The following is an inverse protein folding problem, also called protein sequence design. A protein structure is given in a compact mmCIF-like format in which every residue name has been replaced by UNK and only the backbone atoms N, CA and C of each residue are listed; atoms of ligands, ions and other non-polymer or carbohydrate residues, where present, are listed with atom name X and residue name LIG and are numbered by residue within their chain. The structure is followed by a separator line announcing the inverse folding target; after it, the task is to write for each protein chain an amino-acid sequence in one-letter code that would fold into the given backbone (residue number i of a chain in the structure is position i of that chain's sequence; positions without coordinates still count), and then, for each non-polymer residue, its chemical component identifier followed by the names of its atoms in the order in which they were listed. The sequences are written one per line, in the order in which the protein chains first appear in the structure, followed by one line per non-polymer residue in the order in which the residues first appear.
data_IF_950877859022
#
_entry.id   IF_950877859022
#
_cell.length_a   1.000
_cell.length_b   1.000
_cell.length_c   1.000
_cell.angle_alpha   90.00
_cell.angle_beta   90.00
_cell.angle_gamma   90.00
#
_symmetry.space_group_name_H-M   'P 1'
#
loop_
_entity.id
_entity.type
_entity.pdbx_description
1 polymer ?
#
# COMPACT_ATOMS: atom_id res chain seq x y z
N UNK A 1 4.32 -1.95 -25.85
CA UNK A 1 3.37 -1.97 -24.66
C UNK A 1 3.72 -1.54 -23.33
N UNK A 2 4.85 -2.71 -22.94
CA UNK A 2 5.30 -2.31 -21.40
C UNK A 2 5.70 -0.74 -21.34
N UNK A 3 6.79 -0.30 -22.28
CA UNK A 3 7.27 0.84 -21.77
C UNK A 3 6.46 2.09 -21.88
N UNK A 4 5.16 1.57 -22.68
CA UNK A 4 4.02 2.96 -22.46
C UNK A 4 3.18 2.69 -21.04
N UNK A 5 3.14 1.30 -20.57
CA UNK A 5 2.56 0.96 -19.85
C UNK A 5 3.81 2.05 -18.20
N UNK A 6 5.14 1.61 -18.39
CA UNK A 6 5.93 2.00 -17.81
C UNK A 6 5.80 3.76 -17.47
N UNK A 7 5.80 4.34 -18.33
CA UNK A 7 4.91 5.74 -18.79
C UNK A 7 3.93 6.48 -18.09
N UNK A 8 2.77 5.44 -18.08
CA UNK A 8 1.76 6.25 -17.79
C UNK A 8 1.83 5.92 -16.59
N UNK A 9 2.38 4.51 -15.48
CA UNK A 9 2.30 4.51 -14.06
C UNK A 9 3.38 5.68 -13.20
N UNK A 10 4.15 6.30 -13.90
CA UNK A 10 5.34 7.49 -13.63
C UNK A 10 4.21 8.63 -13.79
N UNK A 11 3.43 8.81 -14.53
CA UNK A 11 2.41 10.07 -14.99
C UNK A 11 0.96 10.24 -13.79
N UNK A 12 0.77 8.80 -13.67
CA UNK A 12 -0.54 8.61 -12.72
C UNK A 12 -0.16 8.65 -11.32
N UNK A 13 1.11 7.90 -11.04
CA UNK A 13 1.68 8.26 -9.34
C UNK A 13 2.31 9.87 -9.34
N UNK A 14 2.86 10.24 -10.28
CA UNK A 14 3.22 11.82 -10.24
C UNK A 14 2.50 12.50 -10.23
N UNK A 15 1.16 12.58 -10.79
CA UNK A 15 -0.18 13.27 -10.64
C UNK A 15 -1.13 13.37 -8.86
N UNK A 16 -1.23 12.11 -8.79
CA UNK A 16 -1.09 11.39 -7.43
C UNK A 16 -0.77 12.32 -6.45
N UNK A 17 0.33 12.36 -6.35
CA UNK A 17 1.25 12.37 -5.60
C UNK A 17 1.11 14.11 -5.56
N UNK A 18 0.98 14.73 -6.40
CA UNK A 18 0.57 16.25 -6.52
C UNK A 18 -0.53 16.44 -6.34
N UNK A 19 -1.41 16.19 -6.86
CA UNK A 19 -2.88 16.02 -5.63
C UNK A 19 -3.17 16.10 -4.44
N UNK A 20 -2.02 14.88 -3.16
CA UNK A 20 -2.17 15.05 -1.97
C UNK A 20 -1.66 16.03 -1.71
N UNK A 21 -0.60 16.54 -2.24
CA UNK A 21 0.59 17.53 -2.19
C UNK A 21 -0.43 18.77 -1.51
N UNK A 22 -0.97 19.46 -3.20
CA UNK A 22 -2.74 20.39 -3.33
C UNK A 22 -3.44 20.20 -1.73
N UNK A 23 -3.73 19.04 -1.81
CA UNK A 23 -4.94 18.95 -0.73
C UNK A 23 -4.35 18.69 0.62
N UNK A 24 -3.38 18.78 1.05
CA UNK A 24 -2.19 19.15 2.29
C UNK A 24 -2.68 20.60 2.30
N UNK A 25 -1.75 21.24 1.64
CA UNK A 25 -1.45 22.64 1.85
C UNK A 25 -2.97 23.00 1.79
N UNK A 26 -4.22 23.38 0.86
CA UNK A 26 -5.32 23.57 1.02
C UNK A 26 -6.27 23.20 2.43
N UNK A 27 -5.97 21.97 3.45
CA UNK A 27 -6.30 21.99 3.96
C UNK A 27 -6.18 22.50 4.92
N UNK A 28 -4.66 22.53 5.44
CA UNK A 28 -3.69 23.40 6.49
C UNK A 28 -3.82 24.90 6.35
N UNK A 29 -4.13 25.52 5.22
CA UNK A 29 -4.62 26.84 4.93
C UNK A 29 -5.48 27.26 5.34
N UNK A 30 -6.88 26.44 5.49
CA UNK A 30 -8.27 26.46 6.20
C UNK A 30 -8.93 25.72 7.10
N UNK A 31 -8.05 24.70 7.40
CA UNK A 31 -8.38 24.57 8.84
C UNK A 31 -7.03 24.14 9.93
N UNK A 32 -6.23 24.65 9.66
CA UNK A 32 -4.79 24.45 10.26
C UNK A 32 -3.71 23.05 10.61
N UNK A 33 -3.05 23.45 11.50
CA UNK A 33 -2.49 21.91 11.84
C UNK A 33 -3.51 20.41 12.12
N UNK A 34 -3.23 19.54 12.28
CA UNK A 34 -4.25 18.23 12.22
C UNK A 34 -3.76 17.89 13.70
N UNK A 35 -3.08 18.33 14.44
CA UNK A 35 -2.52 18.03 15.98
C UNK A 35 -3.65 18.43 17.08
N UNK A 36 -4.61 18.68 16.66
CA UNK A 36 -5.96 18.61 17.63
C UNK A 36 -6.86 17.85 17.67
N UNK A 37 -7.36 17.82 19.08
CA UNK A 37 -8.48 16.51 19.83
C UNK A 37 -9.31 16.55 19.54
N UNK A 38 -9.67 18.04 18.69
CA UNK A 38 -11.39 17.99 17.96
C UNK A 38 -11.50 17.37 16.79
N UNK A 39 -10.47 17.47 16.03
CA UNK A 39 -10.51 16.46 14.60
C UNK A 39 -10.91 14.93 15.14
N UNK A 40 -10.30 14.33 16.36
CA UNK A 40 -10.45 12.68 16.76
C UNK A 40 -11.47 12.16 16.90
N UNK A 41 -12.78 12.24 15.98
CA UNK A 41 -13.75 11.50 16.20
C UNK A 41 -13.69 10.14 16.13
N UNK A 42 -14.61 9.05 16.09
CA UNK A 42 -14.47 7.84 16.26
C UNK A 42 -14.51 7.66 15.00
N UNK A 43 -14.94 7.91 13.93
CA UNK A 43 -14.93 7.98 12.29
C UNK A 43 -13.57 7.87 12.01
N UNK A 44 -12.94 8.91 12.11
CA UNK A 44 -11.45 9.85 11.93
C UNK A 44 -11.06 8.77 12.72
N UNK A 45 -11.13 8.03 13.94
CA UNK A 45 -9.71 7.41 14.75
C UNK A 45 -9.93 5.46 13.55
N UNK A 46 -11.10 5.61 13.00
CA UNK A 46 -11.20 4.21 12.61
C UNK A 46 -10.80 4.35 11.04
N UNK A 47 -10.54 5.82 10.34
CA UNK A 47 -10.04 6.00 9.45
C UNK A 47 -8.69 6.03 9.33
N UNK A 48 -8.16 6.24 10.52
CA UNK A 48 -6.29 6.30 10.35
C UNK A 48 -5.87 5.00 10.26
N UNK A 49 -6.93 4.38 11.79
CA UNK A 49 -6.65 3.01 11.71
C UNK A 49 -6.41 1.93 10.31
N UNK A 50 -7.52 2.18 9.51
CA UNK A 50 -7.48 1.66 8.16
C UNK A 50 -6.64 2.00 7.47
N UNK A 51 -5.97 3.46 7.18
CA UNK A 51 -4.93 4.09 6.61
C UNK A 51 -3.74 3.43 6.91
N UNK A 52 -3.11 3.52 8.36
CA UNK A 52 -2.08 2.68 8.75
C UNK A 52 -1.77 1.59 8.48
N UNK A 53 -2.73 1.06 8.89
CA UNK A 53 -2.73 -0.92 8.09
C UNK A 53 -2.16 -1.12 6.57
N UNK A 54 -2.72 0.00 5.51
CA UNK A 54 -2.20 -0.01 4.15
C UNK A 54 -0.84 0.40 4.38
N UNK A 55 -0.41 1.32 5.41
CA UNK A 55 0.96 2.05 5.11
C UNK A 55 1.75 0.89 5.77
N UNK A 56 1.50 0.23 6.95
CA UNK A 56 2.10 -1.44 6.93
C UNK A 56 2.97 -2.13 5.47
N UNK A 57 1.28 -2.50 5.26
CA UNK A 57 1.47 -3.48 4.26
C UNK A 57 2.74 -2.79 2.90
N UNK A 58 2.38 -1.58 2.59
CA UNK A 58 3.32 -0.88 1.51
C UNK A 58 4.36 -0.12 2.52
N UNK A 59 4.84 -0.23 3.74
CA UNK A 59 5.58 -0.24 4.32
C UNK A 59 7.00 -1.48 4.56
N UNK A 60 6.21 -2.64 4.74
CA UNK A 60 6.37 -4.04 4.05
C UNK A 60 7.52 -4.39 3.15
N UNK A 61 6.81 -3.79 1.75
CA UNK A 61 7.43 -3.74 0.63
C UNK A 61 8.25 -2.63 0.58
N UNK A 62 8.42 -1.85 1.11
CA UNK A 62 9.52 -1.21 0.91
C UNK A 62 10.92 -1.41 1.84
N UNK A 63 10.77 -2.21 2.86
CA UNK A 63 11.50 -2.54 3.64
C UNK A 63 11.95 -3.67 2.71
N UNK A 64 11.47 -4.23 2.10
CA UNK A 64 11.71 -5.63 1.39
C UNK A 64 12.72 -5.28 0.52
N UNK A 65 12.30 -4.21 -0.57
CA UNK A 65 12.75 -3.87 -1.95
C UNK A 65 14.20 -3.02 -1.31
N UNK A 66 14.43 -2.24 -0.45
CA UNK A 66 15.62 -1.14 -0.33
C UNK A 66 16.51 -2.21 0.72
N UNK A 67 17.63 -1.99 0.20
CA UNK A 67 19.51 -2.85 0.18
C UNK A 67 19.61 -2.44 1.51
N UNK A 68 19.82 -1.52 1.69
CA UNK A 68 19.96 -0.36 2.72
C UNK A 68 19.39 0.05 3.94
N UNK A 69 19.22 -0.54 5.33
CA UNK A 69 18.86 -0.46 6.38
C UNK A 69 18.43 1.04 6.64
N UNK A 70 19.02 1.60 6.54
CA UNK A 70 19.59 3.35 6.67
C UNK A 70 18.61 3.88 5.87
N UNK A 71 18.37 3.50 4.66
CA UNK A 71 17.43 3.74 3.56
C UNK A 71 15.99 3.12 4.21
N UNK A 72 16.13 2.27 4.16
CA UNK A 72 14.65 1.27 4.74
C UNK A 72 13.77 1.98 5.44
N UNK A 73 14.67 2.25 6.26
CA UNK A 73 13.95 2.89 7.87
C UNK A 73 13.62 4.46 7.60
N UNK A 74 14.38 5.03 6.72
CA UNK A 74 14.30 6.73 6.83
C UNK A 74 12.29 6.46 5.64
N UNK A 75 12.75 5.76 4.78
CA UNK A 75 11.37 5.79 4.01
C UNK A 75 10.16 5.30 4.47
N UNK A 76 10.58 4.25 5.20
CA UNK A 76 9.22 4.09 6.04
C UNK A 76 8.91 5.03 7.05
N UNK A 77 9.94 5.78 7.84
CA UNK A 77 9.69 6.89 8.68
C UNK A 77 8.71 8.31 7.50
N UNK A 78 9.04 8.36 6.31
CA UNK A 78 8.49 9.58 5.61
C UNK A 78 7.39 8.50 5.19
N UNK A 79 6.99 7.12 5.21
CA UNK A 79 5.35 6.63 4.29
C UNK A 79 4.62 7.09 5.58
N UNK A 80 4.98 6.76 7.14
CA UNK A 80 3.90 7.35 8.34
C UNK A 80 3.78 8.69 8.49
N UNK A 81 4.95 9.38 8.44
CA UNK A 81 4.63 10.87 8.29
C UNK A 81 3.83 11.61 7.35
N UNK A 82 3.99 11.34 5.97
CA UNK A 82 3.42 12.05 5.02
C UNK A 82 2.39 11.15 3.79
N UNK A 83 2.16 9.89 4.77
CA UNK A 83 1.04 8.64 3.43
C UNK A 83 1.70 8.32 2.15
N UNK A 84 0.44 8.96 1.14
CA UNK A 84 0.55 8.61 0.28
C UNK A 84 1.54 9.47 -0.89
N UNK A 85 1.67 10.09 -0.43
CA UNK A 85 3.13 11.46 -0.80
C UNK A 85 4.28 10.68 -1.13
N UNK A 86 4.52 10.19 -0.28
CA UNK A 86 5.53 9.31 -0.11
C UNK A 86 5.65 7.81 -0.66
N UNK A 87 4.73 7.22 -0.52
CA UNK A 87 4.34 6.25 -1.76
C UNK A 87 4.20 6.52 -2.71
N UNK A 88 3.85 7.40 -3.35
CA UNK A 88 3.46 8.39 -4.57
C UNK A 88 5.37 8.26 -5.36
N UNK A 89 6.24 9.42 -4.33
CA UNK A 89 7.66 9.30 -4.50
C UNK A 89 8.39 8.40 -4.74
N UNK A 90 8.34 7.43 -3.84
CA UNK A 90 8.92 6.21 -3.98
C UNK A 90 8.91 5.44 -5.22
N UNK A 91 7.72 5.01 -6.07
CA UNK A 91 6.89 4.29 -6.55
C UNK A 91 7.74 5.24 -8.10
N UNK A 92 7.39 6.57 -8.17
CA UNK A 92 7.89 7.20 -9.11
C UNK A 92 9.45 6.71 -9.53
N UNK A 93 9.89 7.33 -8.05
CA UNK A 93 11.80 6.76 -7.81
C UNK A 93 12.15 5.90 -8.03
N UNK A 94 11.74 4.69 -8.30
CA UNK A 94 11.80 3.49 -8.70
C UNK A 94 11.70 3.08 -9.90
N UNK A 95 10.60 3.62 -10.64
CA UNK A 95 10.49 3.65 -12.12
C UNK A 95 11.54 4.33 -12.87
N UNK A 96 12.07 5.44 -12.26
CA UNK A 96 13.21 6.37 -12.47
C UNK A 96 14.38 5.48 -12.94
N UNK A 97 14.83 4.46 -11.67
CA UNK A 97 16.16 4.18 -11.74
C UNK A 97 16.10 2.85 -12.63
N UNK A 98 14.81 1.99 -13.39
CA UNK A 98 14.75 1.50 -14.04
C UNK A 98 15.91 0.87 -15.57
N UNK A 99 16.64 0.34 -15.61
CA UNK A 99 17.28 0.16 -16.74
C UNK A 99 16.36 0.23 -18.11
N UNK A 100 16.91 0.81 -19.43
CA UNK A 100 15.74 0.47 -20.38
C UNK A 100 15.10 -0.56 -21.15
N UNK A 101 16.26 -1.95 -21.00
CA UNK A 101 15.71 -3.29 -21.06
C UNK A 101 14.48 -3.66 -20.46
N UNK A 102 15.01 -3.34 -18.45
CA UNK A 102 14.11 -3.42 -18.23
C UNK A 102 12.27 -2.86 -18.54
N UNK A 103 12.67 -1.65 -18.56
CA UNK A 103 11.48 -1.31 -19.08
C UNK A 103 10.40 -1.72 -20.50
N UNK A 104 11.20 -2.68 -20.98
CA UNK A 104 10.69 -3.11 -22.16
C UNK A 104 10.14 -4.56 -21.90
N UNK A 105 10.41 -5.04 -21.24
CA UNK A 105 9.91 -6.54 -20.22
C UNK A 105 8.58 -6.52 -19.52
N UNK A 106 9.19 -6.43 -18.09
CA UNK A 106 7.95 -6.38 -17.00
C UNK A 106 8.13 -4.86 -16.55
N UNK A 107 7.67 -3.89 -16.32
CA UNK A 107 8.27 -2.63 -15.47
C UNK A 107 8.23 -2.52 -14.38
N UNK A 108 6.63 -3.47 -14.15
CA UNK A 108 6.23 -4.18 -12.66
C UNK A 108 6.94 -5.09 -11.72
N UNK A 109 7.33 -6.05 -12.34
CA UNK A 109 8.15 -6.74 -11.95
C UNK A 109 9.39 -5.94 -11.20
N UNK A 110 9.59 -6.17 -12.22
CA UNK A 110 11.29 -5.07 -11.85
C UNK A 110 11.37 -3.45 -10.46
N UNK A 111 9.89 -3.42 -10.58
CA UNK A 111 9.56 -2.27 -9.55
C UNK A 111 9.65 -2.83 -8.06
N UNK A 112 8.24 -3.97 -8.15
CA UNK A 112 8.19 -5.22 -7.00
C UNK A 112 9.34 -5.67 -6.73
N UNK A 113 10.15 -6.51 -6.96
CA UNK A 113 11.13 -7.13 -6.85
C UNK A 113 12.49 -6.00 -6.69
N UNK A 114 13.20 -6.60 -5.34
CA UNK A 114 14.77 -6.14 -5.33
C UNK A 114 15.89 -6.90 -6.50
N UNK A 115 16.31 -5.99 -6.80
CA UNK A 115 17.58 -6.32 -7.63
C UNK A 115 18.91 -7.38 -6.81
N UNK A 116 18.76 -8.38 -7.47
CA UNK A 116 20.19 -9.17 -7.22
C UNK A 116 21.26 -7.86 -7.15
N UNK A 117 21.81 -7.79 -5.74
CA UNK A 117 23.49 -7.36 -5.42
C UNK A 117 24.13 -8.45 -6.20
N UNK A 118 25.73 -7.84 -7.31
CA UNK A 118 26.29 -8.55 -7.32
C UNK A 118 27.15 -9.13 -6.26
N UNK A 119 27.04 -8.60 -5.00
CA UNK A 119 28.32 -8.82 -3.62
C UNK A 119 27.27 -9.86 -3.13
N UNK A 120 27.59 -11.18 -3.16
CA UNK A 120 27.03 -12.57 -2.72
C UNK A 120 26.39 -12.63 -1.08
N UNK A 121 26.68 -11.86 -0.29
CA UNK A 121 26.18 -12.15 0.93
C UNK A 121 24.77 -11.47 1.26
N UNK A 122 23.94 -12.42 0.63
CA UNK A 122 22.60 -11.98 1.09
C UNK A 122 22.56 -12.70 2.33
N UNK A 123 22.70 -11.82 3.59
CA UNK A 123 22.14 -11.90 4.67
C UNK A 123 20.42 -12.19 4.97
N UNK A 124 19.94 -13.04 4.89
CA UNK A 124 18.28 -13.43 4.21
C UNK A 124 17.80 -14.09 6.24
N UNK A 125 17.45 -12.71 6.23
CA UNK A 125 16.46 -11.84 7.07
C UNK A 125 15.39 -12.82 6.86
N UNK A 126 14.77 -14.12 6.79
CA UNK A 126 13.82 -15.14 6.41
C UNK A 126 12.29 -14.50 7.52
N UNK A 127 12.30 -13.43 6.81
CA UNK A 127 10.74 -13.61 7.80
C UNK A 127 9.87 -14.64 7.48
N UNK A 128 9.46 -15.62 8.51
CA UNK A 128 8.46 -17.12 8.07
C UNK A 128 7.17 -16.23 7.48
N UNK A 129 6.68 -17.39 6.52
CA UNK A 129 5.77 -16.89 5.91
C UNK A 129 3.87 -17.34 7.28
N UNK A 130 4.56 -18.41 7.98
CA UNK A 130 3.36 -18.50 9.22
C UNK A 130 3.38 -17.37 10.23
N UNK A 131 4.72 -16.65 10.29
CA UNK A 131 4.89 -15.04 11.17
C UNK A 131 4.07 -14.47 10.29
N UNK A 132 3.80 -14.09 9.15
CA UNK A 132 3.45 -13.19 8.11
C UNK A 132 1.98 -13.22 8.21
N UNK A 133 1.53 -14.68 7.97
CA UNK A 133 -0.11 -14.75 8.04
C UNK A 133 -0.74 -14.71 9.51
N UNK A 134 0.05 -14.94 10.50
CA UNK A 134 -0.22 -14.65 12.14
C UNK A 134 -0.41 -12.75 11.55
N UNK A 135 0.75 -11.61 11.49
CA UNK A 135 1.14 -10.83 11.72
C UNK A 135 -0.64 -10.10 10.75
N UNK A 136 -0.36 -10.05 9.39
CA UNK A 136 -1.87 -9.98 8.88
C UNK A 136 -3.20 -9.82 9.10
N UNK A 137 -2.89 -11.38 9.48
CA UNK A 137 -4.53 -11.92 10.31
C UNK A 137 -5.14 -10.74 11.31
N UNK A 138 -3.83 -10.28 12.30
CA UNK A 138 -4.15 -9.91 13.75
C UNK A 138 -4.46 -8.27 12.98
N UNK A 139 -3.98 -7.94 12.41
CA UNK A 139 -4.17 -6.62 11.49
C UNK A 139 -5.55 -6.68 10.73
N UNK A 140 -6.31 -7.56 10.13
CA UNK A 140 -7.59 -7.95 9.56
C UNK A 140 -8.55 -7.78 10.48
N UNK A 141 -8.41 -8.49 11.53
CA UNK A 141 -8.52 -8.58 12.79
C UNK A 141 -9.27 -7.44 13.52
N UNK A 142 -8.06 -6.49 14.30
CA UNK A 142 -8.10 -5.65 14.49
C UNK A 142 -9.32 -4.40 13.76
N UNK A 143 -8.76 -4.18 12.32
CA UNK A 143 -9.47 -3.14 11.67
C UNK A 143 -10.73 -3.52 11.74
N UNK A 144 -11.27 -5.26 11.58
CA UNK A 144 -12.61 -5.42 11.72
C UNK A 144 -13.80 -5.06 12.61
N UNK A 145 -12.72 -5.56 13.72
CA UNK A 145 -13.26 -5.33 15.39
C UNK A 145 -13.20 -3.59 15.87
N UNK A 146 -12.16 -2.93 14.94
CA UNK A 146 -12.56 -1.20 14.60
C UNK A 146 -14.18 -0.82 13.94
N UNK A 147 -13.77 -1.83 13.05
CA UNK A 147 -15.01 -0.68 12.06
C UNK A 147 -16.72 -1.15 12.98
N UNK A 148 -16.58 -2.35 13.43
CA UNK A 148 -18.04 -2.89 14.19
C UNK A 148 -18.01 -1.84 15.22
N UNK A 149 -16.86 -1.99 16.33
CA UNK A 149 -17.16 -1.12 17.01
C UNK A 149 -17.50 0.36 16.79
N UNK A 150 -16.88 1.04 15.72
CA UNK A 150 -17.31 2.90 15.60
C UNK A 150 -18.85 3.16 14.67
N UNK A 151 -19.35 1.55 13.85
CA UNK A 151 -20.44 1.23 13.96
C UNK A 151 -21.69 1.54 14.85
N UNK A 152 -21.49 0.75 15.97
CA UNK A 152 -22.41 0.36 16.99
C UNK A 152 -22.41 1.46 17.69
N UNK A 153 -21.21 2.40 18.01
CA UNK A 153 -20.80 3.59 18.84
C UNK A 153 -21.12 5.19 18.13
N UNK A 154 -21.35 5.42 16.82
CA UNK A 154 -20.98 6.41 16.31
C UNK A 154 -21.74 6.41 15.02
N UNK A 155 -22.81 5.41 14.42
CA UNK A 155 -23.66 4.52 13.52
C UNK A 155 -23.05 4.89 12.13
N UNK A 156 -23.28 5.49 11.20
CA UNK A 156 -23.40 5.02 9.81
C UNK A 156 -22.26 6.09 9.31
N UNK A 157 -21.21 5.75 8.86
CA UNK A 157 -20.02 6.50 7.95
C UNK A 157 -20.86 7.32 7.27
N UNK A 158 -22.32 7.14 6.19
CA UNK A 158 -22.73 7.98 4.98
C UNK A 158 -23.19 9.45 6.00
N UNK A 159 -22.55 9.69 7.10
CA UNK A 159 -23.10 11.16 7.67
C UNK A 159 -22.37 12.44 6.86
N UNK A 160 -23.12 13.66 6.54
CA UNK A 160 -21.96 14.55 5.78
C UNK A 160 -21.46 15.08 6.77
N UNK A 161 -21.50 14.84 8.19
CA UNK A 161 -20.81 16.28 8.94
C UNK A 161 -19.53 15.27 9.17
N UNK A 162 -19.49 14.40 8.85
CA UNK A 162 -17.90 13.44 9.04
C UNK A 162 -17.37 14.43 8.07
N UNK A 163 -17.25 14.72 7.10
CA UNK A 163 -16.57 15.01 6.04
C UNK A 163 -16.14 16.36 6.13
N UNK A 164 -15.16 16.74 7.28
CA UNK A 164 -14.43 17.56 7.96
C UNK A 164 -13.46 17.76 6.66
N UNK A 165 -12.59 19.25 7.02
CA UNK A 165 -11.21 19.27 5.72
C UNK A 165 -10.36 18.21 5.77
N UNK A 166 -10.01 17.89 7.56
CA UNK A 166 -8.88 16.72 7.04
C UNK A 166 -9.43 15.33 7.34
N UNK A 167 -10.73 15.03 7.60
CA UNK A 167 -11.46 13.83 7.29
C UNK A 167 -11.51 13.71 5.55
N UNK A 168 -11.87 14.76 5.33
CA UNK A 168 -11.47 14.62 3.45
C UNK A 168 -10.22 14.29 2.71
N UNK A 169 -9.32 14.86 3.65
CA UNK A 169 -7.80 14.92 3.22
C UNK A 169 -7.23 13.64 3.66
N UNK A 170 -7.58 12.91 4.48
CA UNK A 170 -7.49 11.57 5.08
C UNK A 170 -7.97 10.69 3.87
N UNK A 171 -9.00 10.66 3.87
CA UNK A 171 -9.80 9.88 2.91
C UNK A 171 -9.25 9.88 1.21
N UNK A 172 -8.74 10.96 0.87
CA UNK A 172 -7.71 11.62 -0.57
C UNK A 172 -6.64 10.60 -0.40
N UNK A 173 -6.09 10.71 0.65
CA UNK A 173 -4.57 9.92 0.99
C UNK A 173 -4.27 8.40 0.78
N UNK A 174 -5.80 7.85 1.81
CA UNK A 174 -6.34 6.75 2.15
C UNK A 174 -6.74 5.98 0.54
N UNK A 175 -6.87 6.64 -0.26
CA UNK A 175 -7.44 5.82 -1.52
C UNK A 175 -6.48 5.87 -2.62
N UNK A 176 -5.66 7.19 -2.39
CA UNK A 176 -4.55 7.05 -3.28
C UNK A 176 -3.73 5.83 -2.88
N UNK A 177 -3.74 5.19 -1.72
CA UNK A 177 -2.87 3.97 -1.62
C UNK A 177 -3.58 2.97 -1.84
N UNK A 178 -4.67 2.89 -1.78
CA UNK A 178 -5.96 1.75 -2.50
C UNK A 178 -5.88 1.84 -3.89
N UNK A 179 -5.42 2.87 -4.67
CA UNK A 179 -5.08 2.72 -6.28
C UNK A 179 -4.00 2.10 -6.30
N UNK A 180 -2.94 2.52 -5.51
CA UNK A 180 -1.11 1.76 -5.69
C UNK A 180 -1.37 0.24 -5.64
N UNK A 181 -2.31 -0.32 -4.29
CA UNK A 181 -2.85 -1.91 -3.96
C UNK A 181 -3.49 -2.22 -5.25
N UNK A 182 -4.43 -1.50 -5.96
CA UNK A 182 -5.20 -1.81 -6.62
C UNK A 182 -4.39 -2.47 -8.22
N UNK A 183 -3.61 -1.36 -8.63
CA UNK A 183 -2.18 -1.97 -9.29
C UNK A 183 -2.03 -2.78 -8.99
N UNK A 184 -1.28 -3.08 -7.94
CA UNK A 184 -0.58 -4.25 -7.39
C UNK A 184 -1.41 -5.73 -7.73
N UNK A 185 -2.56 -5.51 -7.35
CA UNK A 185 -4.07 -6.67 -7.47
C UNK A 185 -3.98 -7.00 -8.84
N UNK A 186 -4.25 -5.90 -9.88
CA UNK A 186 -4.32 -5.75 -11.29
C UNK A 186 -3.27 -6.94 -11.80
N UNK A 187 -1.89 -6.21 -11.41
CA UNK A 187 -0.34 -7.00 -11.89
C UNK A 187 -0.74 -8.83 -11.80
N UNK A 188 -0.94 -8.81 -10.24
CA UNK A 188 -0.58 -10.04 -10.02
C UNK A 188 -1.84 -10.96 -10.37
N UNK A 189 -2.67 -10.74 -10.31
CA UNK A 189 -4.16 -11.93 -10.90
C UNK A 189 -4.33 -11.82 -12.05
N UNK A 190 -4.34 -13.18 -12.78
CA UNK A 190 -4.68 -13.30 -14.20
C UNK A 190 -5.95 -13.53 -14.95
N UNK A 191 -6.80 -13.44 -14.00
CA UNK A 191 -8.05 -13.35 -14.04
C UNK A 191 -8.50 -11.69 -13.99
N UNK A 192 -8.87 -11.46 -15.20
CA UNK A 192 -9.80 -9.69 -14.94
C UNK A 192 -10.93 -9.89 -13.79
N UNK A 193 -11.54 -10.89 -14.01
CA UNK A 193 -13.08 -10.67 -13.08
C UNK A 193 -12.41 -11.13 -11.76
N UNK A 194 -11.19 -11.69 -11.23
CA UNK A 194 -10.74 -12.08 -9.77
C UNK A 194 -10.25 -10.44 -9.96
N UNK A 195 -9.45 -10.08 -10.48
CA UNK A 195 -8.45 -8.32 -10.06
C UNK A 195 -9.77 -7.66 -9.93
N UNK A 196 -10.92 -7.72 -10.96
CA UNK A 196 -11.78 -6.40 -10.28
C UNK A 196 -12.59 -6.60 -9.11
N UNK A 197 -13.00 -7.94 -8.93
CA UNK A 197 -13.63 -8.07 -7.55
C UNK A 197 -12.69 -7.79 -6.20
N UNK A 198 -11.41 -8.24 -6.51
CA UNK A 198 -10.62 -7.78 -5.51
C UNK A 198 -10.57 -6.16 -5.27
N UNK A 199 -10.71 -5.63 -6.39
CA UNK A 199 -10.53 -3.86 -6.50
C UNK A 199 -11.70 -3.26 -5.67
N UNK A 200 -12.80 -3.61 -6.18
CA UNK A 200 -14.25 -3.92 -5.70
C UNK A 200 -13.86 -3.69 -3.85
N UNK A 201 -13.77 -4.91 -3.91
CA UNK A 201 -13.24 -5.30 -2.27
C UNK A 201 -12.87 -3.75 -1.82
N UNK A 202 -11.18 -3.92 -2.11
CA UNK A 202 -10.45 -2.78 -1.62
C UNK A 202 -10.62 -1.38 -1.39
N UNK A 203 -11.99 -0.88 -2.50
CA UNK A 203 -12.71 0.32 -2.31
C UNK A 203 -13.61 0.25 -1.07
N UNK A 204 -14.29 -0.68 -1.19
CA UNK A 204 -15.11 -0.93 -0.20
C UNK A 204 -15.18 -1.00 1.44
N UNK A 205 -14.06 -1.66 1.25
CA UNK A 205 -13.87 -2.50 2.64
C UNK A 205 -12.21 -2.35 3.50
N UNK A 206 -11.33 -0.84 2.72
CA UNK A 206 -10.10 -0.80 2.78
C UNK A 206 -8.95 -2.30 2.88
N UNK A 207 -8.12 -1.63 4.52
CA UNK A 207 -7.33 -2.58 4.81
C UNK A 207 -7.68 -3.86 5.64
N UNK A 208 -9.00 -4.43 5.66
CA UNK A 208 -9.70 -5.71 5.58
C UNK A 208 -9.16 -6.40 4.69
N UNK A 209 -9.61 -6.03 3.01
CA UNK A 209 -9.59 -6.52 2.16
C UNK A 209 -7.78 -6.22 1.90
N UNK A 210 -7.45 -5.68 1.84
CA UNK A 210 -5.35 -5.73 1.72
C UNK A 210 -5.22 -6.99 3.08
N UNK A 211 -5.47 -6.80 4.07
CA UNK A 211 -4.96 -8.00 4.81
C UNK A 211 -5.57 -9.53 4.64
N UNK A 212 -6.48 -9.60 4.18
CA UNK A 212 -7.02 -10.85 3.53
C UNK A 212 -6.49 -11.42 2.22
N UNK A 213 -6.59 -10.45 1.42
CA UNK A 213 -5.65 -10.27 0.00
C UNK A 213 -4.19 -11.03 0.59
N UNK A 214 -3.72 -10.28 1.04
CA UNK A 214 -2.10 -10.57 1.52
C UNK A 214 -1.94 -11.76 2.23
N UNK A 215 -2.69 -12.22 3.29
CA UNK A 215 -2.88 -13.56 3.97
C UNK A 215 -3.95 -14.73 2.86
N UNK A 216 -4.60 -14.64 2.12
CA UNK A 216 -4.71 -15.25 0.98
C UNK A 216 -3.66 -15.87 0.25
N UNK A 217 -2.89 -14.54 -0.06
CA UNK A 217 -1.83 -15.38 -1.18
C UNK A 217 -0.86 -15.88 -0.15
N UNK A 218 -0.10 -15.63 0.89
CA UNK A 218 0.50 -15.91 1.99
C UNK A 218 0.28 -17.68 1.81
N UNK A 219 -1.05 -17.80 2.19
CA UNK A 219 -1.24 -19.44 1.60
C UNK A 219 -1.14 -20.46 0.87
N UNK A 220 -1.71 -19.71 -0.79
CA UNK A 220 -0.88 -20.19 -1.50
C UNK A 220 0.53 -20.74 -1.41
N UNK A 221 1.23 -20.02 -0.29
CA UNK A 221 2.75 -19.90 -0.44
C UNK A 221 2.98 -21.73 0.39
N UNK A 222 4.10 -22.76 0.50
CA UNK A 222 4.52 -23.28 1.37
C UNK A 222 5.00 -22.49 2.17
N UNK A 223 5.41 -23.11 3.93
CA UNK A 223 5.95 -22.37 4.79
C UNK A 223 7.68 -22.26 4.85
N UNK A 224 8.01 -22.92 4.14
CA UNK A 224 9.48 -22.98 3.75
C UNK A 224 9.83 -21.80 2.39
N UNK A 225 8.82 -21.40 1.81
CA UNK A 225 8.78 -20.43 0.40
C UNK A 225 9.48 -18.59 1.24
N UNK A 226 10.21 -18.09 0.34
CA UNK A 226 10.50 -16.82 0.50
C UNK A 226 8.98 -15.71 0.65
N UNK A 227 8.75 -15.10 1.78
CA UNK A 227 7.37 -14.36 1.90
C UNK A 227 7.34 -13.41 0.20
N UNK A 228 8.78 -13.08 0.29
CA UNK A 228 8.87 -11.92 -1.07
C UNK A 228 7.83 -12.78 -2.71
N UNK A 229 7.99 -13.85 -2.36
CA UNK A 229 6.78 -14.42 -3.77
C UNK A 229 5.23 -13.73 -3.51
N UNK A 230 4.88 -13.42 -2.35
CA UNK A 230 3.99 -13.13 -2.62
C UNK A 230 3.44 -11.89 -3.20
N UNK A 231 4.51 -10.83 -3.84
CA UNK A 231 4.74 -9.80 -4.51
C UNK A 231 4.61 -9.94 -6.53
N UNK A 232 4.72 -11.71 -6.47
CA UNK A 232 5.09 -11.92 -7.93
C UNK A 232 3.35 -12.54 -8.22
N UNK A 233 3.50 -12.51 -10.04
CA UNK A 233 2.62 -13.28 -10.17
C UNK A 233 2.47 -14.86 -10.66
N UNK A 234 1.70 -15.52 -10.59
CA UNK A 234 1.84 -17.01 -10.71
C UNK A 234 2.65 -17.69 -12.09
N UNK A 235 2.58 -16.55 -12.60
CA UNK A 235 3.32 -17.19 -13.82
C UNK A 235 5.42 -16.87 -13.94
N UNK A 236 5.29 -15.72 -13.06
CA UNK A 236 6.81 -15.60 -12.77
C UNK A 236 7.30 -16.20 -11.15
N UNK A 237 6.10 -16.97 -10.71
CA UNK A 237 6.66 -17.92 -9.46
C UNK A 237 7.08 -19.49 -10.37
N UNK A 238 6.71 -19.88 -11.27
CA UNK A 238 7.16 -20.92 -11.97
C UNK A 238 8.62 -20.89 -12.56
N UNK A 239 8.78 -19.58 -12.85
CA UNK A 239 10.34 -19.39 -13.34
C UNK A 239 11.35 -19.29 -12.52
N UNK A 240 10.96 -19.34 -11.39
CA UNK A 240 12.23 -18.81 -9.96
C UNK A 240 12.36 -20.72 -9.53
#
# INVERSE_FOLDING_TARGET
MAMSLAIGLKTVFGILGCVMVATLVYTISIDGLPFRKDLLTPWMAATLIDFYINVVALGAWVFYKESNWISASLWVLLLVCFGSITTCLYIVLQFFKLATEESFQDPIYYVLLRHPNKDGMEHKRRVSVVTARIFFSALGCLMLGTLVYTILTDGSPFRRELLTPWMTATLIDFYINVVVLSVWVAYKESSWINAFLWIVLLICFGSITTCTYIVWQLFCLSSQDPVYLVLLNSSNRKQL
#
